data_IF_886781331890
#
_entry.id   IF_886781331890
#
_cell.length_a   1.000
_cell.length_b   1.000
_cell.length_c   1.000
_cell.angle_alpha   90.00
_cell.angle_beta   90.00
_cell.angle_gamma   90.00
#
_symmetry.space_group_name_H-M   'P 1'
#
loop_
_entity.id
_entity.type
_entity.pdbx_description
1 polymer ?
#
# COMPACT_ATOMS: atom_id res chain seq x y z
N UNK A 1 -11.53 -7.71 -6.53
CA UNK A 1 -11.67 -8.57 -4.86
C UNK A 1 -10.88 -8.09 -3.78
N UNK A 2 -11.59 -8.51 -2.71
CA UNK A 2 -11.56 -8.28 -1.06
C UNK A 2 -11.21 -9.46 -0.64
N UNK A 3 -9.58 -9.74 0.16
CA UNK A 3 -9.67 -10.72 1.03
C UNK A 3 -10.34 -10.38 2.36
N UNK A 4 -10.27 -11.28 3.16
CA UNK A 4 -10.74 -10.85 4.54
C UNK A 4 -10.32 -12.11 5.43
N UNK A 5 -9.82 -11.66 6.74
CA UNK A 5 -9.52 -12.70 7.56
C UNK A 5 -10.59 -12.35 9.11
N UNK A 6 -11.96 -13.40 8.38
CA UNK A 6 -12.94 -12.98 9.74
C UNK A 6 -12.69 -13.40 11.31
N UNK A 7 -11.80 -13.71 11.70
CA UNK A 7 -10.98 -13.57 12.92
C UNK A 7 -9.56 -13.83 13.36
N UNK A 8 -8.65 -13.68 14.34
CA UNK A 8 -7.26 -13.88 14.45
C UNK A 8 -7.24 -15.51 14.03
N UNK A 9 -6.10 -15.79 13.04
CA UNK A 9 -5.99 -17.16 13.16
C UNK A 9 -6.93 -18.12 12.67
N UNK A 10 -7.88 -17.60 11.82
CA UNK A 10 -9.04 -18.05 10.91
C UNK A 10 -8.80 -18.23 9.61
N UNK A 11 -9.07 -19.23 8.44
CA UNK A 11 -8.55 -18.81 6.89
C UNK A 11 -9.19 -17.82 6.71
N UNK A 12 -7.95 -17.18 5.23
CA UNK A 12 -8.59 -16.07 4.55
C UNK A 12 -9.91 -16.32 3.67
N UNK A 13 -10.37 -15.54 3.71
CA UNK A 13 -11.80 -15.54 2.91
C UNK A 13 -11.55 -14.63 1.39
N UNK A 14 -12.11 -14.82 0.33
CA UNK A 14 -11.85 -14.15 -0.91
C UNK A 14 -13.29 -13.85 -1.22
N UNK A 15 -13.50 -12.58 -1.47
CA UNK A 15 -14.95 -11.80 -2.06
C UNK A 15 -14.34 -11.49 -3.91
N UNK A 16 -15.65 -11.59 -4.73
CA UNK A 16 -15.78 -10.71 -5.66
C UNK A 16 -16.69 -10.20 -5.57
N UNK A 17 -16.62 -8.65 -6.04
CA UNK A 17 -17.78 -7.66 -6.56
C UNK A 17 -18.18 -8.01 -8.03
N UNK A 18 -19.93 -8.56 -7.84
CA UNK A 18 -20.26 -8.51 -9.15
C UNK A 18 -20.34 -7.47 -10.28
N UNK A 19 -20.14 -6.31 -9.25
CA UNK A 19 -20.68 -5.07 -10.52
C UNK A 19 -19.70 -4.25 -9.77
N UNK A 20 -18.96 -3.11 -10.14
CA UNK A 20 -18.25 -1.90 -9.92
C UNK A 20 -18.83 -1.08 -9.12
N UNK A 21 -20.00 -1.11 -8.58
CA UNK A 21 -20.32 -0.61 -7.68
C UNK A 21 -19.92 -1.06 -6.07
N UNK A 22 -19.36 -2.02 -5.96
CA UNK A 22 -19.04 -2.64 -5.04
C UNK A 22 -20.59 -3.15 -3.80
N UNK A 23 -21.76 -2.77 -4.27
CA UNK A 23 -23.24 -4.07 -3.59
C UNK A 23 -23.21 -4.83 -3.30
N UNK A 24 -22.65 -5.85 -4.41
CA UNK A 24 -23.29 -7.16 -4.39
C UNK A 24 -21.36 -7.95 -4.23
N UNK A 25 -21.68 -9.15 -3.16
CA UNK A 25 -20.24 -9.78 -3.05
C UNK A 25 -20.89 -11.54 -3.23
N UNK A 26 -19.61 -12.23 -3.82
CA UNK A 26 -19.92 -13.28 -4.09
C UNK A 26 -18.59 -14.26 -3.33
N UNK A 27 -18.77 -15.12 -2.30
CA UNK A 27 -17.31 -15.46 -1.80
C UNK A 27 -17.00 -16.70 -2.67
N UNK A 28 -15.62 -16.55 -3.14
CA UNK A 28 -14.95 -17.49 -4.09
C UNK A 28 -13.91 -18.32 -3.10
N UNK A 29 -13.82 -19.18 -3.83
CA UNK A 29 -13.17 -20.24 -2.88
C UNK A 29 -11.44 -19.92 -3.35
N UNK A 30 -10.90 -20.30 -2.01
CA UNK A 30 -9.56 -19.40 -2.05
C UNK A 30 -8.63 -20.82 -1.67
N UNK A 31 -7.42 -21.03 -2.20
CA UNK A 31 -6.69 -22.21 -2.33
C UNK A 31 -4.99 -22.01 -2.37
N UNK A 32 -4.21 -22.53 -1.66
CA UNK A 32 -2.97 -22.52 -1.75
C UNK A 32 -1.90 -21.60 -1.12
N UNK A 33 -2.61 -20.65 -0.41
CA UNK A 33 -2.08 -19.58 0.75
C UNK A 33 -2.36 -20.21 2.21
N UNK A 34 -1.25 -19.95 2.91
CA UNK A 34 -1.62 -20.29 4.06
C UNK A 34 -2.42 -19.75 5.31
N UNK A 35 -2.91 -20.70 6.33
CA UNK A 35 -4.12 -20.15 7.25
C UNK A 35 -4.29 -18.84 7.77
N UNK A 36 -2.71 -18.22 8.08
CA UNK A 36 -2.19 -17.27 8.45
C UNK A 36 -1.14 -16.36 8.18
N UNK A 37 -0.44 -15.56 8.56
CA UNK A 37 0.30 -14.75 8.52
C UNK A 37 0.94 -14.13 7.07
N UNK A 38 -0.06 -13.92 6.29
CA UNK A 38 -0.02 -13.22 4.91
C UNK A 38 -0.18 -12.17 4.75
N UNK A 39 0.75 -11.30 4.42
CA UNK A 39 0.60 -9.71 4.39
C UNK A 39 -0.53 -9.03 3.18
N UNK A 40 -1.54 -9.24 3.22
CA UNK A 40 -2.68 -8.77 2.51
C UNK A 40 -2.80 -7.47 1.94
N UNK A 41 -2.20 -6.19 2.29
CA UNK A 41 -2.13 -5.15 2.26
C UNK A 41 -1.24 -4.87 1.45
N UNK A 42 -0.08 -6.17 1.26
CA UNK A 42 0.61 -5.84 0.14
C UNK A 42 0.63 -6.61 -0.69
N UNK A 43 -0.42 -6.84 -1.58
CA UNK A 43 -0.79 -7.49 -2.53
C UNK A 43 -0.76 -6.68 -3.99
N UNK A 44 0.59 -7.14 -4.69
CA UNK A 44 1.01 -6.22 -5.60
C UNK A 44 0.92 -7.36 -7.32
N UNK A 45 0.34 -6.51 -8.02
CA UNK A 45 0.56 -7.18 -9.57
C UNK A 45 1.42 -6.89 -10.36
N UNK A 46 2.41 -8.23 -10.46
CA UNK A 46 3.71 -7.80 -11.45
C UNK A 46 3.42 -8.73 -12.82
N UNK A 47 3.68 -8.55 -13.89
CA UNK A 47 4.08 -9.72 -15.04
C UNK A 47 2.91 -10.77 -14.85
N UNK A 48 1.68 -9.93 -15.26
CA UNK A 48 0.35 -10.78 -15.13
C UNK A 48 0.36 -11.91 -14.05
N UNK A 49 0.88 -11.89 -12.94
CA UNK A 49 0.21 -12.70 -11.87
C UNK A 49 0.24 -11.56 -10.60
N UNK A 50 -0.31 -11.83 -9.64
CA UNK A 50 -0.35 -11.66 -8.42
C UNK A 50 0.73 -12.36 -7.46
N UNK A 51 0.98 -11.17 -6.63
CA UNK A 51 1.79 -11.27 -5.44
C UNK A 51 1.63 -11.36 -4.38
N UNK A 52 1.98 -12.18 -2.97
CA UNK A 52 2.10 -11.47 -1.78
C UNK A 52 2.87 -12.19 -1.06
N UNK A 53 3.13 -11.42 0.45
CA UNK A 53 4.14 -12.22 1.24
C UNK A 53 3.70 -12.64 2.71
N UNK A 54 4.79 -13.50 3.29
CA UNK A 54 3.84 -13.82 4.30
C UNK A 54 5.37 -13.42 5.23
N UNK A 55 4.48 -13.56 6.62
CA UNK A 55 4.85 -12.82 8.26
C UNK A 55 6.80 -13.73 7.98
N UNK A 56 6.47 -14.68 7.43
CA UNK A 56 7.52 -15.75 7.44
C UNK A 56 8.93 -15.37 6.42
N UNK A 57 8.27 -14.71 5.33
CA UNK A 57 9.39 -14.15 4.43
C UNK A 57 8.92 -14.72 3.17
N UNK A 58 7.99 -15.88 3.07
CA UNK A 58 7.68 -16.85 1.84
C UNK A 58 7.06 -15.83 1.22
N UNK A 59 7.09 -16.25 -0.57
CA UNK A 59 6.23 -15.44 -1.70
C UNK A 59 5.78 -16.47 -2.56
N UNK A 60 4.45 -15.68 -2.42
CA UNK A 60 3.06 -16.59 -3.22
C UNK A 60 2.78 -15.89 -4.31
N UNK A 61 2.76 -16.28 -5.26
CA UNK A 61 1.84 -16.10 -6.87
C UNK A 61 0.15 -16.57 -7.28
N UNK A 62 -0.10 -15.79 -7.90
CA UNK A 62 -1.33 -16.33 -8.64
C UNK A 62 -1.66 -15.41 -9.75
N UNK A 63 -2.27 -16.19 -10.86
CA UNK A 63 -2.70 -16.09 -11.99
C UNK A 63 -4.39 -15.59 -12.04
N UNK A 64 -4.57 -15.71 -11.03
CA UNK A 64 -6.29 -15.25 -10.70
C UNK A 64 -6.69 -15.04 -9.37
N UNK A 65 -5.96 -14.95 -8.38
CA UNK A 65 -6.26 -14.58 -7.30
C UNK A 65 -6.87 -15.07 -6.30
N UNK A 66 -7.04 -16.13 -7.09
CA UNK A 66 -8.08 -17.50 -6.52
C UNK A 66 -7.18 -18.53 -5.93
N UNK A 67 -6.16 -19.27 -6.82
CA UNK A 67 -5.23 -20.16 -6.70
C UNK A 67 -3.64 -19.96 -6.20
N UNK A 68 -3.31 -19.97 -5.26
CA UNK A 68 -1.68 -18.91 -5.06
C UNK A 68 -1.26 -20.80 -4.85
N UNK A 69 0.01 -20.11 -5.00
CA UNK A 69 1.17 -21.45 -5.41
C UNK A 69 2.35 -20.44 -4.79
N UNK A 70 3.33 -21.24 -3.93
CA UNK A 70 4.83 -21.08 -3.18
C UNK A 70 5.68 -20.91 -4.64
N UNK A 71 6.54 -19.25 -4.80
CA UNK A 71 7.57 -19.11 -5.31
C UNK A 71 8.79 -19.68 -4.57
N UNK A 72 9.21 -21.10 -5.62
CA UNK A 72 10.26 -21.20 -4.82
C UNK A 72 11.81 -20.91 -5.66
N UNK A 73 12.82 -20.90 -4.27
CA UNK A 73 13.93 -20.03 -4.51
C UNK A 73 13.89 -19.06 -4.53
N UNK A 74 12.79 -17.76 -3.63
CA UNK A 74 13.05 -16.75 -3.52
C UNK A 74 13.60 -16.79 -2.30
N UNK A 75 14.31 -15.05 -2.23
CA UNK A 75 14.87 -14.87 -0.88
C UNK A 75 13.99 -14.84 0.51
N UNK A 76 13.80 -14.38 1.83
CA UNK A 76 13.19 -14.09 2.87
C UNK A 76 12.69 -13.19 2.76
N UNK A 77 11.47 -12.83 2.07
CA UNK A 77 10.72 -11.38 1.41
C UNK A 77 9.97 -10.92 2.91
N UNK A 78 10.68 -9.68 3.50
CA UNK A 78 10.08 -8.75 4.40
C UNK A 78 8.89 -8.19 3.90
N UNK A 79 8.91 -7.29 2.79
CA UNK A 79 8.00 -6.53 2.48
C UNK A 79 7.49 -6.15 0.58
N UNK A 80 6.67 -6.26 0.17
CA UNK A 80 6.71 -6.05 -1.05
C UNK A 80 6.37 -4.76 -0.85
N UNK A 81 6.80 -3.58 -1.97
CA UNK A 81 6.56 -2.65 -1.69
C UNK A 81 6.25 -1.93 -3.13
N UNK A 82 5.62 -2.71 -4.43
CA UNK A 82 5.02 -2.37 -5.66
C UNK A 82 5.97 -3.30 -7.11
N UNK A 83 5.79 -2.35 -7.66
CA UNK A 83 6.44 -2.48 -9.15
C UNK A 83 6.90 -1.63 -10.37
N UNK A 84 7.93 -1.90 -10.76
CA UNK A 84 8.33 -0.85 -11.69
C UNK A 84 8.12 -1.17 -13.29
N UNK A 85 7.51 -0.45 -13.85
CA UNK A 85 7.05 -1.25 -15.23
C UNK A 85 8.41 -0.99 -16.32
N UNK A 86 8.28 -1.62 -17.43
CA UNK A 86 9.15 -1.44 -18.28
C UNK A 86 9.59 0.07 -18.77
N UNK A 87 10.60 0.81 -18.79
CA UNK A 87 10.69 1.99 -19.55
C UNK A 87 11.94 1.92 -20.43
N UNK A 88 12.11 3.10 -20.78
CA UNK A 88 13.55 3.39 -22.03
C UNK A 88 14.90 2.63 -21.30
N UNK A 89 14.94 2.94 -20.29
CA UNK A 89 16.27 2.45 -19.49
C UNK A 89 16.06 1.65 -18.39
N UNK A 90 15.49 0.69 -18.00
CA UNK A 90 14.93 -0.01 -17.09
C UNK A 90 14.08 -1.21 -17.55
N UNK A 91 14.26 -2.33 -16.82
CA UNK A 91 13.09 -3.70 -17.16
C UNK A 91 12.34 -3.56 -16.06
N UNK A 92 11.34 -3.87 -16.45
CA UNK A 92 10.12 -4.17 -15.37
C UNK A 92 10.87 -5.29 -14.01
N UNK A 93 11.10 -5.05 -13.33
CA UNK A 93 11.02 -5.69 -12.06
C UNK A 93 9.88 -5.39 -10.70
N UNK A 94 9.74 -6.29 -9.92
CA UNK A 94 8.79 -6.78 -8.62
C UNK A 94 9.85 -5.83 -7.66
N UNK A 95 9.22 -4.85 -6.93
CA UNK A 95 10.32 -4.11 -5.57
C UNK A 95 9.99 -4.95 -4.29
N UNK A 96 10.85 -5.08 -3.42
CA UNK A 96 10.56 -5.87 -2.32
C UNK A 96 11.55 -5.27 -1.69
N UNK A 97 11.55 -5.46 -0.14
CA UNK A 97 12.52 -5.53 1.28
C UNK A 97 13.32 -6.98 1.47
N UNK A 98 14.10 -7.94 1.51
CA UNK A 98 14.45 -8.90 1.87
C UNK A 98 15.14 -8.88 3.11
N UNK A 99 15.70 -10.26 3.26
CA UNK A 99 15.87 -10.50 4.78
C UNK A 99 17.69 -11.11 4.77
N UNK A 100 18.99 -10.53 4.61
CA UNK A 100 20.13 -11.29 4.43
C UNK A 100 20.89 -11.30 5.82
N UNK A 101 21.99 -11.97 5.92
CA UNK A 101 22.66 -11.84 6.89
C UNK A 101 23.36 -10.80 7.65
N UNK A 102 23.10 -9.60 6.59
CA UNK A 102 23.97 -8.50 7.40
C UNK A 102 22.64 -7.66 7.79
N UNK A 103 21.50 -7.74 7.51
CA UNK A 103 20.41 -7.29 7.57
C UNK A 103 18.93 -7.13 6.77
N UNK A 104 18.46 -5.74 6.19
CA UNK A 104 17.46 -5.69 5.23
C UNK A 104 18.03 -4.90 3.99
N UNK A 105 17.65 -5.65 2.68
CA UNK A 105 17.96 -4.30 2.08
C UNK A 105 17.35 -4.73 0.73
N UNK A 106 17.69 -3.73 -0.18
CA UNK A 106 16.12 -3.61 -1.13
C UNK A 106 16.41 -5.03 -2.16
N UNK A 107 15.58 -5.35 -2.61
CA UNK A 107 15.73 -6.03 -3.52
C UNK A 107 14.59 -6.20 -5.01
N UNK A 108 14.90 -6.66 -6.25
CA UNK A 108 14.55 -6.65 -7.39
C UNK A 108 14.24 -7.91 -8.07
N UNK A 109 12.89 -8.41 -8.25
CA UNK A 109 12.91 -9.68 -9.25
C UNK A 109 12.08 -9.25 -10.71
N UNK A 110 12.98 -9.72 -11.47
CA UNK A 110 12.93 -9.69 -12.94
C UNK A 110 11.88 -10.51 -13.26
N UNK A 111 11.58 -10.54 -14.44
CA UNK A 111 10.17 -11.47 -15.13
C UNK A 111 10.83 -12.89 -15.53
N UNK A 112 12.07 -13.21 -15.53
CA UNK A 112 12.10 -14.10 -14.63
C UNK A 112 12.23 -15.44 -13.69
N UNK A 113 12.22 -14.57 -12.51
CA UNK A 113 11.67 -15.05 -11.52
C UNK A 113 13.52 -14.57 -10.42
N UNK A 114 14.36 -14.21 -11.26
CA UNK A 114 15.60 -13.56 -10.97
C UNK A 114 15.73 -13.05 -10.06
N UNK A 115 16.27 -12.63 -8.84
CA UNK A 115 16.70 -11.79 -7.70
C UNK A 115 17.79 -10.88 -7.78
N UNK A 116 17.81 -9.97 -7.99
CA UNK A 116 18.77 -8.63 -7.40
C UNK A 116 18.61 -8.34 -6.21
N UNK A 117 19.89 -8.24 -5.47
CA UNK A 117 20.06 -7.20 -4.23
C UNK A 117 20.33 -5.62 -4.87
N UNK A 118 19.84 -4.70 -3.77
CA UNK A 118 20.62 -3.19 -3.92
C UNK A 118 21.04 -3.27 -2.52
N UNK A 119 21.01 -1.65 -2.17
CA UNK A 119 21.59 -1.07 -0.76
C UNK A 119 20.88 -1.65 0.48
N UNK A 120 21.62 -1.37 1.16
CA UNK A 120 20.85 -1.54 2.67
C UNK A 120 19.56 -0.66 3.02
N UNK A 121 18.75 -1.61 3.73
CA UNK A 121 17.27 -0.26 4.26
C UNK A 121 18.07 0.69 4.89
N UNK A 122 17.73 1.68 4.50
CA UNK A 122 18.17 2.62 6.09
C UNK A 122 16.80 2.42 7.20
N UNK A 123 17.94 2.98 8.47
CA UNK A 123 17.14 2.49 9.83
C UNK A 123 15.57 3.08 9.53
N UNK A 124 15.49 4.46 9.38
CA UNK A 124 14.48 5.03 9.26
C UNK A 124 13.38 4.65 7.87
N UNK A 125 13.69 4.05 7.03
CA UNK A 125 12.99 3.54 5.81
C UNK A 125 11.50 2.82 6.39
N UNK A 126 10.70 2.96 6.18
CA UNK A 126 9.01 1.90 6.33
C UNK A 126 9.42 0.55 5.91
N UNK A 127 9.41 -0.27 6.91
CA UNK A 127 9.26 -1.84 6.68
C UNK A 127 7.57 -2.59 6.60
N UNK A 128 7.01 -1.93 7.53
CA UNK A 128 5.57 -2.34 7.39
C UNK A 128 4.39 -1.21 7.60
N UNK A 129 3.19 -1.74 7.61
CA UNK A 129 2.51 -0.10 7.88
C UNK A 129 2.28 0.96 6.81
N UNK A 130 3.35 0.90 5.53
CA UNK A 130 3.02 2.23 4.88
C UNK A 130 2.33 1.75 3.51
N UNK A 131 2.01 2.97 2.93
CA UNK A 131 1.21 3.34 1.70
C UNK A 131 2.23 3.19 0.49
N UNK A 132 2.43 1.99 -0.25
CA UNK A 132 3.04 2.61 -2.05
C UNK A 132 2.03 2.42 -2.86
N UNK A 133 2.26 3.06 -4.32
CA UNK A 133 2.04 3.34 -5.30
C UNK A 133 3.06 2.93 -6.39
N UNK A 134 2.91 2.29 -7.77
CA UNK A 134 3.55 2.84 -8.63
C UNK A 134 2.86 3.12 -9.59
N UNK A 135 3.82 4.13 -10.26
CA UNK A 135 3.31 4.84 -11.38
C UNK A 135 4.50 4.70 -12.69
N UNK A 136 3.52 5.12 -13.52
CA UNK A 136 4.27 5.13 -14.80
C UNK A 136 4.09 6.50 -15.41
N UNK A 137 4.95 7.35 -15.78
CA UNK A 137 4.79 8.74 -16.45
C UNK A 137 6.24 8.79 -17.24
N UNK A 138 5.54 9.40 -18.60
CA UNK A 138 6.40 10.29 -19.54
C UNK A 138 7.40 9.33 -19.44
N UNK A 139 7.16 8.06 -19.77
CA UNK A 139 8.42 6.60 -20.01
C UNK A 139 9.04 6.32 -18.83
N UNK A 140 8.81 6.82 -17.34
CA UNK A 140 9.52 6.25 -16.40
C UNK A 140 8.30 5.81 -15.56
N UNK A 141 8.89 4.74 -15.00
CA UNK A 141 8.24 4.23 -14.21
C UNK A 141 8.97 3.85 -12.14
N UNK A 142 7.81 4.45 -11.55
CA UNK A 142 8.90 4.92 -9.78
C UNK A 142 7.60 4.01 -9.22
N UNK A 143 8.16 3.60 -8.15
CA UNK A 143 7.45 3.19 -7.12
C UNK A 143 7.76 4.18 -5.66
N UNK A 144 6.83 4.74 -5.13
CA UNK A 144 6.54 5.48 -3.93
C UNK A 144 6.10 4.58 -2.55
N UNK A 145 7.03 5.13 -1.69
CA UNK A 145 6.13 4.44 -0.13
C UNK A 145 6.54 5.63 0.49
N UNK A 146 5.21 5.92 1.53
CA UNK A 146 4.43 7.04 2.67
C UNK A 146 4.63 6.49 3.72
N UNK A 147 5.12 6.78 4.64
CA UNK A 147 4.39 6.62 6.23
C UNK A 147 5.13 5.30 6.58
N UNK A 148 4.21 4.55 7.34
CA UNK A 148 4.66 3.47 8.43
C UNK A 148 5.57 3.28 9.48
N UNK A 149 6.24 2.21 9.53
CA UNK A 149 7.03 1.99 10.60
C UNK A 149 8.23 1.41 10.33
N UNK A 150 8.94 1.95 11.01
CA UNK A 150 10.42 1.32 10.72
C UNK A 150 10.83 -0.03 11.58
N UNK A 151 11.78 -0.32 10.89
CA UNK A 151 12.90 -1.61 11.82
C UNK A 151 12.73 -1.73 12.94
N UNK A 152 13.76 -0.58 13.17
CA UNK A 152 13.14 -0.47 15.34
C UNK A 152 12.00 -0.17 15.99
N UNK A 153 10.60 0.18 15.21
CA UNK A 153 9.20 0.13 15.11
C UNK A 153 8.60 1.64 15.65
N UNK A 154 9.93 2.73 14.91
CA UNK A 154 9.41 3.85 14.93
C UNK A 154 8.40 4.68 13.57
N UNK A 155 7.19 5.11 13.72
CA UNK A 155 6.42 6.04 13.16
C UNK A 155 6.88 6.87 12.38
N UNK A 156 6.61 6.54 10.98
CA UNK A 156 7.22 7.48 9.41
C UNK A 156 6.32 8.62 8.80
N UNK A 157 6.82 9.46 8.48
CA UNK A 157 6.06 10.74 7.56
C UNK A 157 6.61 11.09 6.43
N UNK A 158 8.01 10.29 6.51
CA UNK A 158 8.80 10.52 5.14
C UNK A 158 7.79 9.74 3.88
N UNK A 159 8.43 10.20 2.77
CA UNK A 159 8.31 9.67 1.20
C UNK A 159 9.60 9.33 0.71
N UNK A 160 9.41 8.23 0.16
CA UNK A 160 10.87 7.81 0.00
C UNK A 160 10.08 7.25 -2.09
N UNK A 161 11.20 7.34 -2.69
CA UNK A 161 10.96 6.83 -4.34
C UNK A 161 12.11 6.47 -4.81
N UNK A 162 11.63 5.07 -5.99
CA UNK A 162 12.83 4.55 -6.90
C UNK A 162 12.67 4.45 -8.19
N UNK A 163 13.27 4.42 -8.64
CA UNK A 163 13.18 4.05 -10.30
C UNK A 163 13.54 2.62 -10.96
N UNK A 164 14.35 2.04 -9.95
CA UNK A 164 14.90 1.38 -10.32
C UNK A 164 14.79 -0.15 -9.33
N UNK A 165 14.14 -0.49 -7.92
CA UNK A 165 14.11 -0.81 -6.96
C UNK A 165 15.14 -1.31 -6.20
N UNK A 166 16.58 -0.77 -6.23
CA UNK A 166 17.27 -1.21 -5.56
C UNK A 166 18.17 -0.41 -4.89
N UNK A 167 17.96 0.94 -5.25
CA UNK A 167 17.99 2.15 -4.27
C UNK A 167 16.99 2.95 -4.04
N UNK A 168 17.05 3.57 -2.87
CA UNK A 168 16.15 4.68 -2.67
C UNK A 168 16.36 5.68 -2.34
N UNK A 169 15.73 6.86 -2.69
CA UNK A 169 15.79 8.32 -2.19
C UNK A 169 14.89 8.79 -1.07
N UNK A 170 15.05 9.21 -0.17
CA UNK A 170 14.06 10.04 0.11
C UNK A 170 13.50 11.09 0.02
N UNK A 171 12.38 11.45 -0.39
CA UNK A 171 11.57 12.69 -1.42
C UNK A 171 11.39 14.00 -0.21
N UNK A 172 10.62 13.95 0.79
CA UNK A 172 10.32 14.83 1.52
C UNK A 172 11.43 15.57 1.78
N UNK A 173 11.08 17.26 1.81
CA UNK A 173 11.83 18.33 1.71
C UNK A 173 12.17 18.41 3.59
N UNK A 174 13.14 19.20 3.77
CA UNK A 174 13.78 19.11 4.89
C UNK A 174 12.93 20.50 6.06
N UNK A 175 11.88 20.91 5.14
CA UNK A 175 10.98 21.82 5.59
C UNK A 175 9.76 20.91 6.24
N UNK A 176 9.58 19.53 5.84
CA UNK A 176 8.29 19.13 6.25
C UNK A 176 8.15 18.52 7.16
N UNK A 177 7.53 18.25 8.17
CA UNK A 177 6.44 17.67 9.00
C UNK A 177 4.91 18.00 8.22
N UNK A 178 4.49 17.97 7.29
CA UNK A 178 3.44 18.10 6.53
C UNK A 178 2.33 17.28 7.27
N UNK A 179 2.36 16.02 8.07
CA UNK A 179 1.39 15.29 8.34
C UNK A 179 2.50 14.30 9.90
N UNK A 180 1.42 13.65 10.59
CA UNK A 180 2.16 13.05 12.20
C UNK A 180 2.41 11.56 11.35
N UNK A 181 3.43 11.86 12.32
CA UNK A 181 4.10 9.99 11.60
C UNK A 181 2.91 9.32 11.86
N UNK A 182 2.40 8.06 11.29
CA UNK A 182 1.75 7.39 11.21
C UNK A 182 2.30 5.82 10.00
N UNK A 183 1.45 5.31 10.79
CA UNK A 183 1.32 4.02 10.26
C UNK A 183 -0.51 3.74 9.45
N UNK A 184 -0.54 2.96 8.62
CA UNK A 184 -1.80 1.98 7.99
C UNK A 184 -2.62 3.67 6.93
N UNK A 185 -1.82 4.47 6.49
CA UNK A 185 -2.50 5.18 6.11
C UNK A 185 -2.53 4.50 4.52
N UNK A 186 -3.22 5.16 3.91
CA UNK A 186 -4.16 4.69 2.49
C UNK A 186 -3.71 5.95 1.42
N UNK A 187 -2.91 5.66 0.14
CA UNK A 187 -2.99 6.27 -1.18
C UNK A 187 -3.67 5.61 -2.05
N UNK A 188 -3.57 6.70 -3.42
CA UNK A 188 -4.07 6.34 -4.10
C UNK A 188 -3.25 7.21 -5.35
N UNK A 189 -2.51 7.53 -6.20
CA UNK A 189 -2.02 8.09 -7.18
C UNK A 189 -3.78 8.33 -8.42
N UNK A 190 -4.10 9.61 -8.28
CA UNK A 190 -5.40 9.89 -9.15
C UNK A 190 -4.92 11.68 -9.99
N UNK A 191 -4.89 11.65 -11.25
CA UNK A 191 -5.39 13.06 -11.88
C UNK A 191 -3.99 13.45 -11.59
N UNK A 192 -3.00 13.06 -11.83
CA UNK A 192 -1.34 13.54 -11.84
C UNK A 192 -1.40 14.16 -10.51
N UNK A 193 -2.20 13.66 -9.17
CA UNK A 193 -1.61 14.07 -7.66
C UNK A 193 -1.79 12.75 -7.35
N UNK A 194 -0.77 11.92 -6.18
CA UNK A 194 -0.65 11.56 -5.31
C UNK A 194 -1.95 12.40 -3.67
N UNK A 195 -2.92 11.41 -3.19
CA UNK A 195 -3.45 11.25 -2.26
C UNK A 195 -3.06 10.48 -1.29
N UNK A 196 -3.15 11.06 -0.24
CA UNK A 196 -3.14 9.99 1.54
C UNK A 196 -4.18 10.69 2.35
N UNK A 197 -4.74 9.79 2.50
CA UNK A 197 -5.56 9.51 3.98
C UNK A 197 -5.69 8.95 5.12
N UNK A 198 -5.73 9.40 6.41
CA UNK A 198 -6.20 8.67 7.36
C UNK A 198 -4.62 8.38 7.81
N UNK A 199 -4.48 7.13 8.49
CA UNK A 199 -3.82 6.22 9.11
C UNK A 199 -4.04 6.40 10.80
N UNK A 200 -3.27 6.02 11.11
CA UNK A 200 -3.24 5.71 12.87
C UNK A 200 -1.68 6.38 13.67
N UNK A 201 -1.67 7.43 14.27
CA UNK A 201 -0.63 7.84 14.44
C UNK A 201 0.37 7.53 16.20
N UNK A 202 1.74 8.03 16.60
CA UNK A 202 1.64 7.29 17.47
C UNK A 202 1.39 7.72 19.26
N UNK A 203 0.43 8.27 19.10
CA UNK A 203 -0.52 7.71 20.17
C UNK A 203 -1.80 6.78 20.13
N UNK A 204 -1.85 6.05 18.94
CA UNK A 204 -3.20 5.15 18.60
C UNK A 204 -4.07 5.87 18.00
N UNK A 205 -4.42 6.80 17.75
CA UNK A 205 -5.36 7.68 17.21
C UNK A 205 -5.52 7.71 15.51
N UNK A 206 -6.51 7.22 15.26
CA UNK A 206 -6.57 7.26 13.71
C UNK A 206 -7.48 8.99 13.13
N UNK A 207 -6.76 9.32 12.07
CA UNK A 207 -6.99 10.08 11.34
C UNK A 207 -7.67 9.99 10.39
N UNK A 208 -8.26 11.15 9.48
CA UNK A 208 -9.18 11.14 8.71
C UNK A 208 -8.91 12.38 7.78
N UNK A 209 -7.58 13.21 8.10
CA UNK A 209 -6.92 14.10 7.15
C UNK A 209 -6.77 13.71 6.17
N UNK A 210 -6.63 14.16 4.61
CA UNK A 210 -6.36 14.41 3.58
C UNK A 210 -5.27 15.24 3.12
N UNK A 211 -4.26 14.86 2.94
CA UNK A 211 -2.81 15.60 1.86
C UNK A 211 -2.84 14.83 0.44
N UNK A 212 -2.61 15.87 -0.59
CA UNK A 212 -2.09 15.78 -1.67
C UNK A 212 -0.77 16.32 -2.04
N UNK A 213 0.00 15.64 -2.97
CA UNK A 213 1.26 16.01 -3.33
C UNK A 213 1.01 16.09 -5.05
N UNK A 214 1.99 16.88 -5.72
CA UNK A 214 1.96 16.88 -7.42
C UNK A 214 3.32 16.94 -7.51
N UNK A 215 4.46 17.16 -6.19
CA UNK A 215 5.65 16.72 -7.04
C UNK A 215 6.43 15.57 -6.64
N UNK A 216 6.04 14.56 -6.33
CA UNK A 216 5.88 13.38 -6.03
C UNK A 216 6.67 13.04 -4.78
N UNK A 217 5.48 13.32 -4.08
CA UNK A 217 5.98 13.56 -2.61
C UNK A 217 6.96 13.94 -1.68
N UNK A 218 7.55 15.36 -2.85
CA UNK A 218 8.87 16.07 -1.77
C UNK A 218 7.65 17.11 -1.09
N UNK A 219 6.36 17.47 -1.54
CA UNK A 219 5.68 18.63 -0.26
C UNK A 219 3.88 17.82 -0.32
N UNK A 220 3.92 17.66 0.76
CA UNK A 220 2.12 17.56 0.68
C UNK A 220 1.11 18.55 1.64
N UNK A 221 0.33 18.57 0.69
CA UNK A 221 -0.56 19.72 1.03
C UNK A 221 -1.57 19.21 1.98
N UNK A 222 -2.15 19.70 2.90
CA UNK A 222 -3.57 19.64 3.55
C UNK A 222 -4.64 20.17 2.92
N UNK A 223 -5.94 18.80 2.44
CA UNK A 223 -7.20 19.06 2.48
C UNK A 223 -8.22 18.87 3.17
N UNK A 224 -8.91 20.02 3.07
CA UNK A 224 -10.00 20.26 4.44
C UNK A 224 -10.99 19.01 4.27
N UNK A 225 -11.08 18.75 4.93
CA UNK A 225 -11.93 17.11 5.15
C UNK A 225 -13.07 17.68 5.40
N UNK A 226 -13.71 18.74 5.57
CA UNK A 226 -15.23 19.26 5.64
C UNK A 226 -16.02 19.13 4.48
N UNK A 227 -14.94 19.34 3.49
CA UNK A 227 -15.75 19.80 1.99
C UNK A 227 -15.31 18.12 1.15
N UNK A 228 -14.64 16.83 1.62
CA UNK A 228 -14.08 16.25 0.95
C UNK A 228 -14.82 14.87 1.66
N UNK A 229 -15.03 14.30 2.51
CA UNK A 229 -15.45 13.80 3.60
C UNK A 229 -16.51 13.85 4.55
N UNK A 230 -17.37 12.82 4.27
CA UNK A 230 -19.01 13.01 5.03
C UNK A 230 -18.74 13.13 6.16
N UNK A 231 -19.83 13.66 7.53
CA UNK A 231 -19.67 13.89 8.58
C UNK A 231 -19.85 12.40 9.37
N UNK A 232 -20.50 11.70 8.47
CA UNK A 232 -20.88 10.02 9.06
C UNK A 232 -19.12 9.50 8.77
N UNK A 233 -18.30 10.09 7.91
CA UNK A 233 -16.73 9.07 7.83
C UNK A 233 -16.27 8.86 9.27
N UNK A 234 -15.79 7.90 9.49
CA UNK A 234 -15.17 7.48 10.87
C UNK A 234 -13.26 7.32 10.38
N UNK A 235 -12.50 8.19 11.31
CA UNK A 235 -11.15 8.27 10.92
C UNK A 235 -10.67 6.50 10.80
N UNK A 236 -9.81 6.22 10.03
CA UNK A 236 -9.08 4.84 10.07
C UNK A 236 -7.92 4.65 9.41
N UNK A 237 -7.34 3.72 10.04
CA UNK A 237 -6.11 3.36 8.83
C UNK A 237 -6.23 1.70 8.92
N UNK A 238 -5.09 1.52 7.91
CA UNK A 238 -5.24 0.16 7.48
C UNK A 238 -6.27 -0.43 6.63
N UNK A 239 -7.21 0.81 6.03
CA UNK A 239 -8.21 0.33 5.13
C UNK A 239 -7.29 -0.26 3.21
N UNK A 240 -8.07 -0.19 2.75
CA UNK A 240 -7.11 -0.23 1.34
C UNK A 240 -8.19 0.47 0.65
N UNK A 241 -7.74 1.46 -0.01
CA UNK A 241 -8.19 2.34 -1.31
C UNK A 241 -7.62 1.99 -2.84
N UNK A 242 -8.66 2.35 -3.48
CA UNK A 242 -8.56 2.19 -4.90
C UNK A 242 -8.94 3.11 -5.59
N UNK A 243 -8.69 3.79 -6.94
CA UNK A 243 -9.17 4.46 -8.28
C UNK A 243 -9.76 3.31 -8.98
N UNK A 244 -11.22 3.43 -9.20
CA UNK A 244 -12.15 3.14 -10.16
C UNK A 244 -11.97 3.46 -11.61
N UNK A 245 -12.66 3.56 -12.37
CA UNK A 245 -12.18 3.28 -14.02
C UNK A 245 -13.46 4.54 -14.30
N UNK A 246 -14.21 4.83 -13.51
CA UNK A 246 -14.74 5.72 -13.45
C UNK A 246 -14.39 7.47 -12.19
N UNK A 247 -13.40 6.97 -12.35
CA UNK A 247 -12.54 7.86 -11.40
C UNK A 247 -13.09 8.34 -10.22
N UNK A 248 -13.58 7.28 -9.42
CA UNK A 248 -14.28 7.46 -7.86
C UNK A 248 -13.17 6.38 -7.33
N UNK A 249 -12.99 7.30 -6.17
CA UNK A 249 -11.66 6.68 -5.24
C UNK A 249 -12.86 5.69 -4.11
N UNK A 250 -12.68 4.82 -3.70
CA UNK A 250 -13.54 3.58 -3.44
C UNK A 250 -12.27 3.42 -2.03
N UNK A 251 -12.62 3.36 -0.69
CA UNK A 251 -12.30 3.14 0.67
C UNK A 251 -13.19 1.60 1.07
N UNK A 252 -12.15 0.67 1.58
CA UNK A 252 -13.02 -0.71 1.60
C UNK A 252 -12.15 -0.88 3.62
N UNK A 253 -13.37 -0.88 4.65
CA UNK A 253 -12.93 -1.40 6.03
C UNK A 253 -11.86 -0.56 6.36
N UNK A 254 -10.46 -0.89 6.72
CA UNK A 254 -10.37 -0.45 7.88
C UNK A 254 -9.85 -0.46 9.51
N UNK A 255 -9.45 0.43 10.22
CA UNK A 255 -9.20 0.28 11.48
C UNK A 255 -9.62 1.24 12.66
N UNK A 256 -10.65 1.29 13.01
CA UNK A 256 -10.93 2.84 13.79
C UNK A 256 -10.09 2.94 14.76
N UNK A 257 -9.19 2.37 15.46
CA UNK A 257 -8.31 2.55 17.14
C UNK A 257 -7.71 0.93 16.74
N UNK A 258 -6.58 1.24 17.24
CA UNK A 258 -5.24 0.20 17.47
C UNK A 258 -5.18 0.36 18.89
N UNK A 259 -5.99 -0.67 20.11
CA UNK A 259 -5.72 -0.60 21.52
C UNK A 259 -5.37 -2.04 21.42
N UNK A 260 -4.86 -2.61 22.29
CA UNK A 260 -4.61 -4.03 23.34
C UNK A 260 -6.06 -4.54 23.69
N UNK A 261 -6.97 -3.56 23.45
CA UNK A 261 -8.85 -4.45 24.39
C UNK A 261 -9.23 -4.02 22.90
N UNK A 262 -9.31 -3.28 22.17
CA UNK A 262 -10.23 -3.04 21.18
C UNK A 262 -10.22 -2.74 19.70
N UNK A 263 -9.95 -3.54 18.86
CA UNK A 263 -9.51 -3.70 17.46
C UNK A 263 -11.06 -3.31 16.55
N UNK A 264 -11.61 -2.27 16.74
CA UNK A 264 -12.70 -2.08 15.99
C UNK A 264 -12.48 -2.41 14.14
N UNK A 265 -12.84 -3.51 13.85
CA UNK A 265 -12.51 -3.01 12.49
C UNK A 265 -13.67 -2.92 11.79
N UNK A 266 -13.41 -2.26 10.70
CA UNK A 266 -14.60 -1.15 9.94
C UNK A 266 -15.19 -2.53 9.01
N UNK A 267 -16.85 -2.49 8.47
CA UNK A 267 -16.67 -2.96 6.96
C UNK A 267 -17.63 -2.64 6.27
N UNK A 268 -17.25 -1.10 6.41
CA UNK A 268 -18.34 -0.27 5.42
C UNK A 268 -17.29 0.39 4.02
N UNK A 269 -17.65 0.42 3.31
CA UNK A 269 -17.22 0.74 1.53
C UNK A 269 -17.63 2.18 1.75
N UNK A 270 -17.00 3.25 1.03
CA UNK A 270 -17.51 4.34 0.79
C UNK A 270 -16.78 4.90 -0.41
N UNK A 271 -17.50 5.00 -0.92
CA UNK A 271 -17.26 5.67 -2.87
C UNK A 271 -17.68 7.24 -3.28
N UNK A 272 -16.67 7.40 -3.52
CA UNK A 272 -16.70 9.38 -3.67
C UNK A 272 -15.92 9.88 -4.77
N UNK A 273 -15.68 10.81 -5.08
CA UNK A 273 -14.62 11.81 -5.96
C UNK A 273 -13.94 12.83 -5.24
N UNK A 274 -12.65 12.64 -5.72
CA UNK A 274 -11.98 14.01 -4.80
C UNK A 274 -11.99 15.18 -5.79
N UNK A 275 -12.95 15.80 -5.89
CA UNK A 275 -13.39 17.12 -6.50
C UNK A 275 -12.52 18.01 -6.68
N UNK A 276 -11.86 18.07 -7.74
CA UNK A 276 -11.02 19.30 -8.19
C UNK A 276 -11.76 21.05 -8.38
N UNK A 277 -13.20 20.98 -8.56
CA UNK A 277 -13.59 22.12 -9.18
C UNK A 277 -14.04 22.44 -7.82
N UNK A 278 -14.14 22.07 -6.63
CA UNK A 278 -14.51 22.55 -5.66
C UNK A 278 -13.48 24.14 -5.37
N UNK A 279 -12.56 23.98 -5.83
CA UNK A 279 -11.59 24.85 -5.65
C UNK A 279 -11.92 26.44 -6.85
N UNK A 280 -12.40 25.92 -7.66
CA UNK A 280 -12.41 27.09 -9.35
C UNK A 280 -14.36 27.44 -9.12
N UNK A 281 -14.70 27.36 -8.47
CA UNK A 281 -16.31 27.82 -9.12
C UNK A 281 -15.91 29.34 -7.70
N UNK A 282 -15.28 29.84 -8.28
CA UNK A 282 -15.53 31.48 -7.77
C UNK A 282 -16.85 32.00 -8.52
#
# INVERSE_FOLDING_TARGET
>A
YMYVQPAANTAYKLYRSKQTDAKSWEELPLAGLPASGVLLSQITSYNHLYYVATKEGSLYSSADAVNWQLVEGTPKVKSLLGYIDESTNQPAVLSAIVEEENGLVFAAMNAEGQWETGEMVPAHFPVEGFSSASIYLMYTSRVMVVGGKSSDGQLQNASWATMNALDWAEQTDSYGDYFTKRQGTMMAYYDNMFYLIGGIDESGKPQKDIYRSSDYGVTWNYIDTLVVLPSSYQARGFASMLVDKDNYLMIFGGKSTITTIDNQNLNDIWKGRINRLGFERQ
#
